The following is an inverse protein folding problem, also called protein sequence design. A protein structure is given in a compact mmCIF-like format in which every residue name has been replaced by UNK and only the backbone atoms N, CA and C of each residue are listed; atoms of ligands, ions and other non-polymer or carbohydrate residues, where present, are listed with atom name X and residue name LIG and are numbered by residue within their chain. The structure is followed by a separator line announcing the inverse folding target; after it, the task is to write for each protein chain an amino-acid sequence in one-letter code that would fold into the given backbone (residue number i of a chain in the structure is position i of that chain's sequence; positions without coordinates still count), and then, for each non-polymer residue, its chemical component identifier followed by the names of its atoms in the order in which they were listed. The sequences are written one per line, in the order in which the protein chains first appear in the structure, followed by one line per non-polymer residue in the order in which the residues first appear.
data_IF_166902423377
#
_entry.id   IF_166902423377
#
_cell.length_a   1.000
_cell.length_b   1.000
_cell.length_c   1.000
_cell.angle_alpha   90.00
_cell.angle_beta   90.00
_cell.angle_gamma   90.00
#
_symmetry.space_group_name_H-M   'P 1'
#
loop_
_entity.id
_entity.type
_entity.pdbx_description
1 polymer ?
#
# COMPACT_ATOMS: atom_id res chain seq x y z
N UNK A 1 17.57 12.01 10.75
CA UNK A 1 16.56 12.48 11.62
C UNK A 1 15.50 11.92 11.07
N UNK A 2 14.20 10.96 11.52
CA UNK A 2 13.37 10.40 11.23
C UNK A 2 12.16 11.70 11.31
N UNK A 3 11.46 11.82 10.36
CA UNK A 3 10.10 12.17 10.86
C UNK A 3 9.27 11.01 11.68
N UNK A 4 8.75 11.83 12.87
CA UNK A 4 7.84 10.81 13.59
C UNK A 4 6.77 10.39 12.55
N UNK A 5 6.62 8.95 13.15
CA UNK A 5 6.21 8.09 12.62
C UNK A 5 4.63 8.26 12.35
N UNK A 6 3.85 8.62 13.29
CA UNK A 6 3.07 9.62 13.44
C UNK A 6 2.20 10.86 12.36
N UNK A 7 3.47 11.50 12.31
CA UNK A 7 3.54 12.76 10.89
C UNK A 7 3.13 11.84 10.09
N UNK A 8 3.70 10.85 9.18
CA UNK A 8 3.57 10.56 8.40
C UNK A 8 1.93 9.41 8.22
N UNK A 9 2.09 8.79 9.41
CA UNK A 9 0.76 8.43 9.01
C UNK A 9 -0.56 9.02 8.94
N UNK A 10 -0.79 9.96 9.63
CA UNK A 10 -1.52 11.75 9.92
C UNK A 10 -1.54 12.28 8.03
N UNK A 11 -0.29 12.54 7.28
CA UNK A 11 -0.51 12.57 6.04
C UNK A 11 -0.73 11.64 4.93
N UNK A 12 -0.95 10.43 5.26
CA UNK A 12 -1.11 9.08 4.58
C UNK A 12 -2.78 9.23 5.18
N UNK A 13 -3.06 9.52 5.79
CA UNK A 13 -4.90 9.56 5.95
C UNK A 13 -4.97 11.00 5.49
N UNK A 14 -4.93 11.71 5.05
CA UNK A 14 -5.07 12.71 4.48
C UNK A 14 -5.40 12.67 2.92
N UNK A 15 -4.30 11.78 2.85
CA UNK A 15 -3.92 11.13 1.28
C UNK A 15 -4.94 10.28 0.64
N UNK A 16 -5.27 9.37 1.86
CA UNK A 16 -6.72 8.89 1.70
C UNK A 16 -8.02 9.40 1.89
N UNK A 17 -7.84 10.49 2.31
CA UNK A 17 -9.16 11.22 2.63
C UNK A 17 -9.57 12.23 1.33
N UNK A 18 -8.75 12.59 0.46
CA UNK A 18 -8.69 13.36 -0.57
C UNK A 18 -8.74 11.99 -1.89
N UNK A 19 -9.02 10.93 -1.44
CA UNK A 19 -9.40 9.67 -2.46
C UNK A 19 -8.12 9.40 -3.38
N UNK A 20 -6.47 9.46 -2.76
CA UNK A 20 -5.52 8.79 -3.09
C UNK A 20 -5.78 7.48 -2.70
N UNK A 21 -5.75 6.71 -3.84
CA UNK A 21 -5.91 4.67 -3.62
C UNK A 21 -4.67 3.76 -2.83
N UNK A 22 -3.35 4.74 -3.12
CA UNK A 22 -2.39 4.15 -3.59
C UNK A 22 -1.58 4.81 -2.45
N UNK A 23 -1.50 4.89 -0.90
CA UNK A 23 -0.44 5.85 -0.37
C UNK A 23 0.76 4.93 0.23
N UNK A 24 1.84 5.41 -0.04
CA UNK A 24 3.03 4.64 0.61
C UNK A 24 3.76 5.73 1.49
N UNK A 25 3.94 4.99 2.46
CA UNK A 25 4.93 5.60 3.74
C UNK A 25 6.37 4.62 3.56
N UNK A 26 7.27 5.47 2.83
CA UNK A 26 8.76 5.07 2.37
C UNK A 26 9.77 4.93 3.70
N UNK A 27 9.93 6.39 4.23
CA UNK A 27 11.00 6.55 5.10
C UNK A 27 10.66 6.23 6.92
N UNK A 28 9.89 4.72 6.44
CA UNK A 28 9.98 4.17 7.94
C UNK A 28 10.22 2.55 7.65
N UNK A 29 10.89 1.85 7.58
CA UNK A 29 11.52 0.94 7.58
C UNK A 29 10.76 -0.20 8.24
N UNK A 30 10.28 -0.96 7.77
CA UNK A 30 9.56 -1.97 8.14
C UNK A 30 7.66 -1.86 8.70
N UNK A 31 7.57 -0.49 8.20
CA UNK A 31 6.13 0.40 8.26
C UNK A 31 5.10 -0.91 7.41
N UNK A 32 3.96 -0.82 7.79
CA UNK A 32 2.07 -1.33 7.40
C UNK A 32 2.21 -0.53 6.21
N UNK A 33 2.53 0.85 6.17
CA UNK A 33 2.15 1.39 4.86
C UNK A 33 3.02 1.33 3.84
N UNK A 34 4.38 0.68 3.80
CA UNK A 34 5.24 0.27 2.70
C UNK A 34 4.99 -0.57 1.94
N UNK A 35 3.48 -1.32 1.91
CA UNK A 35 3.12 -2.28 1.86
C UNK A 35 1.47 -1.86 0.81
N UNK A 36 1.25 -2.54 -0.60
CA UNK A 36 0.28 -2.23 -1.42
C UNK A 36 -1.38 -2.87 -0.89
N UNK A 37 -2.24 -1.88 -0.35
CA UNK A 37 -3.17 -2.62 0.08
C UNK A 37 -4.77 -2.39 -1.27
N UNK A 38 -4.93 -3.34 -1.02
CA UNK A 38 -6.47 -3.24 -1.89
C UNK A 38 -7.62 -1.97 -1.35
N UNK A 39 -7.79 -1.47 -2.44
CA UNK A 39 -8.66 -0.02 -2.07
C UNK A 39 -10.28 -0.58 -1.63
N UNK A 40 -10.41 -1.45 -2.86
CA UNK A 40 -11.83 -2.02 -2.25
C UNK A 40 -12.29 -2.50 -0.62
N UNK A 41 -11.12 -3.72 -0.72
CA UNK A 41 -11.26 -4.51 0.71
C UNK A 41 -10.38 -4.25 2.05
N UNK A 42 -9.51 -3.13 1.50
CA UNK A 42 -8.34 -2.92 2.35
C UNK A 42 -7.26 -4.16 2.95
N UNK A 43 -7.32 -5.07 2.11
CA UNK A 43 -6.34 -6.38 2.43
C UNK A 43 -5.09 -6.04 2.07
N UNK A 44 -3.69 -6.66 2.48
CA UNK A 44 -2.68 -6.66 1.93
C UNK A 44 -2.60 -7.66 0.74
N UNK A 45 -2.08 -6.21 -0.55
CA UNK A 45 -1.74 -7.51 -1.63
C UNK A 45 -0.61 -7.55 -1.73
N UNK A 46 0.40 -6.82 -1.96
CA UNK A 46 1.98 -6.95 -2.08
C UNK A 46 2.60 -6.73 -0.39
N UNK A 47 3.21 -7.39 0.06
CA UNK A 47 3.95 -6.61 1.07
C UNK A 47 5.32 -6.53 0.57
N UNK A 48 5.93 -5.33 1.20
CA UNK A 48 7.04 -4.99 0.71
C UNK A 48 8.19 -4.54 1.91
N UNK A 49 9.14 -4.59 1.69
CA UNK A 49 10.13 -3.79 2.96
C UNK A 49 10.96 -3.50 1.96
N UNK A 50 11.34 -1.93 2.49
CA UNK A 50 12.52 -1.18 1.28
C UNK A 50 11.92 -1.46 0.03
N UNK A 51 13.24 -1.36 -0.83
CA UNK A 51 12.85 -2.19 -2.28
C UNK A 51 12.58 -2.80 -2.52
N UNK A 52 12.16 -4.22 -2.13
CA UNK A 52 11.90 -5.95 -1.80
C UNK A 52 10.66 -5.90 -1.79
N UNK A 53 9.75 -6.20 -2.81
CA UNK A 53 8.26 -7.22 -2.43
C UNK A 53 8.57 -8.42 -2.07
N UNK A 54 8.14 -8.78 -1.05
CA UNK A 54 8.39 -10.02 0.06
C UNK A 54 7.12 -11.11 -0.75
N UNK A 55 5.75 -10.48 -1.23
CA UNK A 55 4.94 -11.31 -1.50
C UNK A 55 4.21 -10.50 -2.63
N UNK A 56 3.74 -11.26 -3.16
CA UNK A 56 2.36 -10.32 -4.60
C UNK A 56 1.38 -11.53 -4.38
N UNK A 57 -0.14 -10.89 -4.13
CA UNK A 57 -1.29 -11.77 -4.00
C UNK A 57 -1.58 -11.15 -5.01
N UNK A 58 -1.98 -10.85 -6.00
CA UNK A 58 -2.36 -9.81 -7.31
C UNK A 58 -2.72 -10.91 -7.99
N UNK A 59 -3.57 -11.31 -8.76
CA UNK A 59 -3.37 -12.13 -9.61
C UNK A 59 -4.33 -11.68 -11.43
N UNK A 60 -3.55 -11.44 -12.26
CA UNK A 60 -4.37 -10.80 -13.50
C UNK A 60 -4.69 -9.54 -13.23
N UNK A 61 -3.89 -8.90 -12.61
CA UNK A 61 -4.49 -7.73 -12.06
C UNK A 61 -5.84 -7.31 -11.05
N UNK A 62 -6.26 -8.29 -10.48
CA UNK A 62 -7.19 -7.90 -9.58
C UNK A 62 -6.51 -8.65 -7.85
N UNK A 63 -7.48 -7.97 -7.12
CA UNK A 63 -7.12 -8.10 -5.65
C UNK A 63 -8.15 -9.86 -5.55
N UNK A 64 -7.92 -10.74 -5.09
CA UNK A 64 -7.99 -12.27 -4.72
C UNK A 64 -9.22 -12.28 -3.80
N UNK A 65 -9.23 -11.31 -3.26
CA UNK A 65 -10.30 -11.40 -1.95
C UNK A 65 -11.27 -11.10 -2.23
N UNK A 66 -11.47 -9.40 -3.05
CA UNK A 66 -12.59 -9.08 -3.27
C UNK A 66 -12.71 -8.82 -4.61
N UNK A 67 -11.95 -9.16 -6.01
CA UNK A 67 -12.13 -8.84 -7.48
C UNK A 67 -11.86 -7.29 -7.93
N UNK A 68 -11.45 -6.13 -6.97
CA UNK A 68 -11.17 -5.51 -7.59
C UNK A 68 -9.97 -5.22 -8.31
N UNK A 69 -10.36 -4.49 -9.51
CA UNK A 69 -9.24 -4.39 -10.22
C UNK A 69 -8.10 -3.16 -9.73
N UNK A 70 -6.63 -3.78 -9.83
CA UNK A 70 -5.64 -2.80 -9.18
C UNK A 70 -5.09 -2.38 -10.14
N UNK A 71 -5.45 -1.02 -10.86
CA UNK A 71 -4.25 -0.25 -11.20
C UNK A 71 -3.33 -0.66 -11.42
N UNK A 72 -2.06 -0.77 -12.18
CA UNK A 72 -0.50 -1.21 -12.48
C UNK A 72 -0.26 -1.97 -13.44
N UNK A 73 0.88 -2.29 -13.21
CA UNK A 73 1.27 -3.09 -14.49
C UNK A 73 1.37 -4.65 -13.84
N UNK A 74 0.62 -5.60 -14.62
CA UNK A 74 0.99 -6.66 -14.08
C UNK A 74 1.34 -7.80 -15.20
N UNK A 75 2.57 -8.05 -15.53
CA UNK A 75 2.72 -9.03 -16.45
C UNK A 75 3.58 -10.37 -16.22
#
# INVERSE_FOLDING_TARGET
MQLPGETLEKAAEIAESVGLKYVYIGNLPGHKKNSTYCPGCKKRLIQRIHSTALSNKIKKGRCPFCGYEIKGIWN
#
